data_IF_275910584126
#
_entry.id   IF_275910584126
#
_cell.length_a   1.000
_cell.length_b   1.000
_cell.length_c   1.000
_cell.angle_alpha   90.00
_cell.angle_beta   90.00
_cell.angle_gamma   90.00
#
_symmetry.space_group_name_H-M   'P 1'
#
loop_
_entity.id
_entity.type
_entity.pdbx_description
1 polymer ?
#
# COMPACT_ATOMS: atom_id res chain seq x y z
N UNK A 1 9.80 -21.21 25.71
CA UNK A 1 10.85 -20.89 24.87
C UNK A 1 10.32 -19.64 23.87
N UNK A 2 10.70 -18.32 24.46
CA UNK A 2 10.14 -17.06 23.43
C UNK A 2 11.21 -17.15 21.83
N UNK A 3 10.33 -17.78 20.92
CA UNK A 3 11.09 -17.85 19.25
C UNK A 3 11.90 -16.74 19.11
N UNK A 4 13.24 -16.47 18.76
CA UNK A 4 13.33 -15.29 18.62
C UNK A 4 12.44 -14.88 17.02
N UNK A 5 12.30 -13.17 17.04
CA UNK A 5 11.65 -12.87 16.01
C UNK A 5 12.28 -13.34 14.21
N UNK A 6 12.32 -13.59 13.55
CA UNK A 6 12.59 -14.02 12.68
C UNK A 6 12.04 -12.70 11.72
N UNK A 7 12.77 -12.98 10.18
CA UNK A 7 12.01 -11.45 8.91
C UNK A 7 11.15 -12.53 8.68
N UNK A 8 9.45 -11.55 8.44
CA UNK A 8 8.84 -11.86 7.55
C UNK A 8 8.70 -12.34 5.95
N UNK A 9 10.32 -11.54 5.51
CA UNK A 9 10.37 -12.32 4.13
C UNK A 9 11.40 -13.53 3.77
N UNK A 10 12.30 -13.79 4.24
CA UNK A 10 13.66 -14.50 4.00
C UNK A 10 13.72 -15.02 5.39
N UNK A 11 13.08 -15.53 6.44
CA UNK A 11 12.85 -16.13 7.71
C UNK A 11 14.58 -16.34 8.59
N UNK A 12 15.30 -15.42 8.05
CA UNK A 12 16.58 -14.86 9.11
C UNK A 12 16.30 -14.51 9.71
N UNK A 13 16.95 -15.05 11.05
CA UNK A 13 17.20 -14.26 12.67
C UNK A 13 18.16 -13.80 12.28
N UNK A 14 18.94 -13.36 11.64
CA UNK A 14 20.17 -12.82 11.33
C UNK A 14 19.70 -11.16 11.37
N UNK A 15 19.15 -10.25 12.49
CA UNK A 15 18.69 -9.14 12.07
C UNK A 15 19.40 -8.16 13.43
N UNK A 16 19.00 -6.68 12.97
CA UNK A 16 19.27 -6.20 14.17
C UNK A 16 18.35 -5.03 14.37
N UNK A 17 18.07 -4.08 15.68
CA UNK A 17 17.13 -3.22 15.78
C UNK A 17 17.44 -1.98 14.94
N UNK A 18 16.44 -1.69 14.25
CA UNK A 18 16.31 -0.12 13.35
C UNK A 18 15.60 0.36 13.86
N UNK A 19 14.47 0.56 14.47
CA UNK A 19 13.35 2.14 15.12
C UNK A 19 12.52 0.98 15.78
N UNK A 20 12.03 1.94 16.70
CA UNK A 20 10.45 2.08 17.71
C UNK A 20 9.69 3.26 17.22
N UNK A 21 8.87 3.30 17.14
CA UNK A 21 7.37 3.87 16.64
C UNK A 21 5.86 3.55 17.59
N UNK A 22 5.37 4.62 17.93
CA UNK A 22 4.25 4.47 18.89
C UNK A 22 3.02 3.73 17.71
N UNK A 23 1.92 3.39 17.95
CA UNK A 23 0.71 3.53 17.12
C UNK A 23 0.56 4.89 16.81
N UNK A 24 0.00 4.50 15.16
CA UNK A 24 0.36 5.73 14.47
C UNK A 24 -1.20 5.76 13.82
N UNK A 25 -1.66 6.91 13.33
CA UNK A 25 -3.33 7.15 13.00
C UNK A 25 -4.07 6.23 13.99
N UNK A 26 -4.07 6.46 16.01
CA UNK A 26 -4.56 5.88 16.78
C UNK A 26 -4.51 6.67 18.13
N UNK A 27 -5.91 6.84 18.99
CA UNK A 27 -5.97 7.26 19.85
C UNK A 27 -5.20 7.44 20.81
N UNK A 28 -5.19 6.28 21.46
CA UNK A 28 -4.16 5.36 22.53
C UNK A 28 -2.85 5.04 21.57
N UNK A 29 -1.45 5.21 22.47
CA UNK A 29 -0.23 5.13 21.97
C UNK A 29 0.35 5.40 23.07
N UNK A 30 -0.08 3.58 23.72
CA UNK A 30 1.17 3.12 24.99
C UNK A 30 1.50 2.57 24.60
N UNK A 31 1.41 1.64 23.38
CA UNK A 31 2.41 0.61 22.77
C UNK A 31 3.20 1.02 22.01
N UNK A 32 3.90 0.14 22.03
CA UNK A 32 5.14 0.55 21.54
C UNK A 32 5.72 -0.53 20.40
N UNK A 33 6.17 -0.29 19.05
CA UNK A 33 6.58 -1.20 17.75
C UNK A 33 8.19 -1.30 17.33
N UNK A 34 8.67 -2.35 17.36
CA UNK A 34 9.93 -2.54 16.90
C UNK A 34 9.75 -2.89 15.80
N UNK A 35 10.32 -2.25 15.26
CA UNK A 35 11.04 -2.65 13.68
C UNK A 35 12.54 -3.23 13.92
N UNK A 36 12.51 -4.25 13.45
CA UNK A 36 14.23 -4.78 12.85
C UNK A 36 14.93 -4.25 11.35
N UNK A 37 16.14 -4.63 11.01
CA UNK A 37 16.39 -4.85 10.09
C UNK A 37 17.07 -5.89 9.39
N UNK A 38 16.71 -6.82 8.87
CA UNK A 38 17.23 -7.73 8.33
C UNK A 38 18.40 -7.41 7.46
N UNK A 39 19.67 -8.84 8.45
CA UNK A 39 20.89 -8.49 7.36
C UNK A 39 21.01 -9.32 6.08
N UNK A 40 20.12 -10.39 6.02
CA UNK A 40 20.18 -11.15 5.22
C UNK A 40 19.49 -10.56 3.61
N UNK A 41 18.11 -9.79 3.63
CA UNK A 41 17.43 -9.71 2.81
C UNK A 41 17.20 -8.20 2.31
N UNK A 42 18.03 -7.19 3.63
CA UNK A 42 17.71 -5.66 4.03
C UNK A 42 16.38 -5.51 3.99
N UNK A 43 15.49 -5.95 4.21
CA UNK A 43 13.74 -5.17 4.38
C UNK A 43 13.98 -4.87 5.71
N UNK A 44 13.15 -4.42 6.25
CA UNK A 44 12.46 -3.79 7.80
C UNK A 44 11.29 -4.60 8.01
N UNK A 45 11.43 -5.48 9.52
CA UNK A 45 9.95 -6.09 9.73
C UNK A 45 9.64 -5.27 10.90
N UNK A 46 8.26 -5.58 11.54
CA UNK A 46 7.93 -5.77 12.74
C UNK A 46 8.41 -6.52 13.73
N UNK A 47 8.63 -6.66 14.47
CA UNK A 47 9.17 -8.02 15.83
C UNK A 47 8.31 -8.75 16.44
N UNK A 48 7.25 -7.39 16.96
CA UNK A 48 6.24 -7.76 18.10
C UNK A 48 4.70 -6.98 17.21
N UNK A 49 4.37 -7.89 15.86
CA UNK A 49 2.93 -7.53 15.47
C UNK A 49 2.53 -8.25 16.43
N UNK A 50 1.06 -7.30 16.15
CA UNK A 50 -0.36 -7.71 17.10
C UNK A 50 -1.26 -9.13 15.77
N UNK A 51 -2.17 -9.68 16.47
CA UNK A 51 -2.43 -11.06 15.76
C UNK A 51 -3.39 -10.06 14.99
N UNK A 52 -3.21 -10.92 13.64
CA UNK A 52 -4.36 -10.04 12.37
C UNK A 52 -5.88 -10.22 12.73
N UNK A 53 -6.19 -11.14 13.88
CA UNK A 53 -7.45 -10.75 14.78
C UNK A 53 -7.83 -9.52 15.56
N UNK A 54 -6.52 -8.87 16.33
CA UNK A 54 -6.03 -7.80 16.80
C UNK A 54 -5.87 -6.52 15.83
N UNK A 55 -5.63 -6.97 14.99
CA UNK A 55 -5.50 -5.89 13.61
C UNK A 55 -6.66 -4.99 13.43
N UNK A 56 -7.97 -5.84 13.24
CA UNK A 56 -8.94 -4.64 12.78
C UNK A 56 -9.22 -4.12 13.77
N UNK A 57 -8.61 -3.84 15.52
CA UNK A 57 -8.73 -2.55 16.38
C UNK A 57 -7.86 -1.36 16.15
N UNK A 58 -7.52 -1.94 15.27
CA UNK A 58 -6.75 -0.68 14.73
C UNK A 58 -7.33 0.32 13.63
N UNK A 59 -8.38 -0.23 13.05
CA UNK A 59 -8.98 -0.10 11.83
C UNK A 59 -10.01 1.19 12.88
N UNK A 60 -9.61 1.97 13.91
CA UNK A 60 -10.96 2.94 14.19
C UNK A 60 -11.41 4.12 13.83
N UNK A 61 -11.72 4.80 13.96
CA UNK A 61 -12.82 5.95 13.71
C UNK A 61 -11.36 7.38 13.80
N UNK A 62 -10.16 6.84 14.01
CA UNK A 62 -8.91 7.94 13.99
C UNK A 62 -8.09 7.28 12.58
N UNK A 63 -8.69 6.17 12.03
CA UNK A 63 -7.87 5.53 10.55
C UNK A 63 -8.30 6.41 9.99
N UNK A 64 -7.37 7.55 8.99
CA UNK A 64 -8.08 8.34 8.38
C UNK A 64 -8.38 7.74 6.70
N UNK A 65 -7.33 7.01 6.09
CA UNK A 65 -8.00 6.38 5.29
C UNK A 65 -9.57 5.37 5.21
N UNK A 66 -10.46 5.09 5.84
CA UNK A 66 -11.61 4.55 6.51
C UNK A 66 -12.75 5.84 6.53
N UNK A 67 -11.78 7.04 6.62
CA UNK A 67 -12.72 8.32 7.22
C UNK A 67 -13.20 8.78 5.57
N UNK A 68 -11.83 8.45 4.64
CA UNK A 68 -12.27 9.54 3.33
C UNK A 68 -12.69 10.85 3.59
N UNK A 69 -12.67 11.06 2.40
CA UNK A 69 -13.58 12.70 2.34
C UNK A 69 -14.57 13.07 3.15
N UNK A 70 -15.00 12.56 4.14
CA UNK A 70 -15.91 13.24 4.76
C UNK A 70 -15.18 13.48 6.40
N UNK A 71 -13.64 13.20 6.54
CA UNK A 71 -13.33 13.73 7.06
C UNK A 71 -13.15 15.57 7.19
N UNK A 72 -13.29 15.62 5.81
CA UNK A 72 -12.04 16.78 5.59
C UNK A 72 -13.63 18.05 5.33
N UNK A 73 -14.95 18.02 6.02
CA UNK A 73 -16.04 18.34 6.01
C UNK A 73 -16.42 19.54 4.70
N UNK A 74 -16.25 20.65 4.31
CA UNK A 74 -16.54 21.29 3.21
C UNK A 74 -15.46 21.38 2.33
N UNK A 75 -14.33 20.68 2.40
CA UNK A 75 -12.96 20.79 1.65
C UNK A 75 -13.38 19.15 0.98
N UNK A 76 -14.53 17.94 1.19
CA UNK A 76 -14.58 16.99 0.90
C UNK A 76 -14.13 16.76 -0.61
N UNK A 77 -14.68 17.79 -1.68
CA UNK A 77 -14.75 17.68 -3.04
C UNK A 77 -13.22 17.81 -3.55
N UNK A 78 -12.63 18.62 -2.68
CA UNK A 78 -10.76 18.55 -3.10
C UNK A 78 -10.43 17.20 -2.67
N UNK A 79 -10.52 16.78 -1.76
CA UNK A 79 -9.99 15.54 -1.67
C UNK A 79 -10.69 14.57 -2.60
N UNK A 80 -11.66 14.44 -3.00
CA UNK A 80 -12.62 13.39 -4.17
C UNK A 80 -11.70 13.14 -5.00
N UNK A 81 -11.57 15.12 -5.90
CA UNK A 81 -10.63 14.99 -6.81
C UNK A 81 -8.99 14.99 -6.91
N UNK A 82 -8.96 14.81 -5.81
CA UNK A 82 -7.41 14.58 -5.32
C UNK A 82 -7.11 12.83 -5.59
N UNK A 83 -7.86 12.34 -4.96
CA UNK A 83 -7.73 10.46 -5.13
C UNK A 83 -8.66 10.42 -6.73
N UNK A 84 -9.08 10.97 -7.09
CA UNK A 84 -9.75 10.96 -8.81
C UNK A 84 -8.32 10.65 -9.46
N UNK A 85 -7.48 12.08 -9.31
CA UNK A 85 -6.16 11.95 -10.19
C UNK A 85 -5.29 11.03 -9.34
N UNK A 86 -4.83 10.75 -8.51
CA UNK A 86 -4.37 9.02 -7.98
C UNK A 86 -4.62 7.97 -8.70
N UNK A 87 -5.99 7.94 -8.94
CA UNK A 87 -6.63 6.17 -9.58
C UNK A 87 -6.76 6.89 -11.09
N UNK A 88 -6.24 7.86 -11.43
CA UNK A 88 -5.90 8.11 -13.03
C UNK A 88 -4.62 7.78 -13.40
N UNK A 89 -3.56 8.15 -12.41
CA UNK A 89 -2.66 7.28 -12.31
C UNK A 89 -2.37 6.12 -12.49
N UNK A 90 -2.71 5.49 -11.71
CA UNK A 90 -2.66 3.68 -11.33
C UNK A 90 -3.20 3.40 -12.69
N UNK A 91 -4.55 3.77 -13.11
CA UNK A 91 -4.82 3.17 -14.47
C UNK A 91 -3.79 3.43 -15.40
N UNK A 92 -3.53 4.67 -15.51
CA UNK A 92 -2.11 5.25 -16.69
C UNK A 92 -1.20 3.83 -16.56
N UNK A 93 -0.59 3.43 -14.94
CA UNK A 93 0.33 3.12 -14.80
C UNK A 93 -0.28 1.12 -15.44
N UNK A 94 -1.15 1.00 -14.92
CA UNK A 94 -1.57 -0.39 -15.68
C UNK A 94 -1.76 -0.83 -16.73
N UNK A 95 -2.53 0.14 -17.64
CA UNK A 95 -2.76 0.64 -19.40
C UNK A 95 -1.20 0.09 -19.72
N UNK A 96 0.19 0.77 -19.13
CA UNK A 96 1.34 0.19 -20.06
C UNK A 96 1.38 -1.40 -20.30
N UNK A 97 1.04 -2.02 -19.32
CA UNK A 97 1.39 -3.41 -18.98
C UNK A 97 -0.08 -4.45 -19.69
N UNK A 98 -0.80 -3.59 -20.24
CA UNK A 98 -2.00 -4.28 -20.81
C UNK A 98 -2.00 -4.11 -22.34
N UNK A 99 -1.68 -4.95 -22.89
CA UNK A 99 -1.36 -4.69 -24.69
C UNK A 99 -2.83 -5.26 -24.96
N UNK A 100 -2.81 -4.54 -26.37
CA UNK A 100 -3.79 -4.81 -27.16
C UNK A 100 -5.01 -6.33 -27.24
N UNK A 101 -5.52 -6.54 -26.35
CA UNK A 101 -6.11 -7.68 -26.18
C UNK A 101 -7.66 -7.60 -26.36
N UNK A 102 -8.67 -8.42 -26.65
CA UNK A 102 -9.95 -8.33 -27.35
C UNK A 102 -10.69 -8.00 -26.04
N UNK A 103 -10.09 -8.91 -24.45
CA UNK A 103 -10.42 -8.94 -23.51
C UNK A 103 -9.55 -9.06 -22.99
N UNK A 104 -9.58 -8.44 -21.07
CA UNK A 104 -8.84 -8.05 -20.45
C UNK A 104 -9.17 -8.27 -18.88
N UNK A 105 -8.22 -8.85 -18.17
CA UNK A 105 -9.08 -9.91 -16.73
C UNK A 105 -7.79 -9.11 -15.80
N UNK A 106 -8.69 -7.91 -14.90
CA UNK A 106 -8.02 -7.63 -13.82
C UNK A 106 -8.39 -7.94 -12.58
N UNK A 107 -7.22 -8.30 -11.78
CA UNK A 107 -7.48 -8.47 -10.46
C UNK A 107 -7.11 -7.26 -9.02
N UNK A 108 -7.31 -6.54 -8.30
CA UNK A 108 -6.81 -6.22 -7.60
C UNK A 108 -6.63 -6.01 -5.85
N UNK A 109 -6.48 -6.74 -5.83
CA UNK A 109 -5.84 -7.26 -3.98
C UNK A 109 -5.22 -5.78 -2.92
N UNK A 110 -6.65 -6.07 -1.87
CA UNK A 110 -6.75 -5.14 -0.64
C UNK A 110 -6.99 -3.60 -1.72
N UNK A 111 -8.05 -3.63 -2.23
CA UNK A 111 -9.08 -3.08 -3.23
C UNK A 111 -9.62 -1.87 -2.79
N UNK A 112 -9.78 -2.07 -1.25
CA UNK A 112 -10.41 -0.75 -0.50
C UNK A 112 -11.20 -0.36 -0.82
N UNK A 113 -11.52 1.33 -0.98
CA UNK A 113 -12.33 1.66 -1.79
C UNK A 113 -12.43 1.46 -3.38
N UNK A 114 -13.05 0.96 -4.22
CA UNK A 114 -12.58 0.56 -5.37
C UNK A 114 -12.65 1.79 -6.49
N UNK A 115 -12.30 2.90 -6.18
CA UNK A 115 -12.17 3.75 -7.17
C UNK A 115 -11.26 3.32 -8.44
N UNK A 116 -10.24 2.92 -8.34
CA UNK A 116 -9.35 2.51 -9.32
C UNK A 116 -10.24 1.57 -10.37
N UNK A 117 -10.60 0.22 -10.17
CA UNK A 117 -11.44 -0.61 -10.65
C UNK A 117 -12.35 -0.19 -10.98
N UNK A 118 -13.21 1.54 -10.81
CA UNK A 118 -14.33 1.79 -11.34
C UNK A 118 -14.04 2.68 -12.48
N UNK A 119 -12.59 3.25 -12.04
CA UNK A 119 -11.96 3.91 -13.59
C UNK A 119 -11.70 3.19 -14.61
N UNK A 120 -10.93 2.04 -14.20
CA UNK A 120 -10.22 0.65 -14.90
C UNK A 120 -11.59 0.48 -16.03
N UNK A 121 -13.04 0.01 -15.40
CA UNK A 121 -13.78 -0.63 -15.94
C UNK A 121 -14.46 0.24 -17.19
N UNK A 122 -14.08 1.93 -17.32
CA UNK A 122 -14.85 2.52 -18.32
C UNK A 122 -14.38 1.63 -19.51
N UNK A 123 -13.22 1.22 -19.56
CA UNK A 123 -12.28 0.46 -20.63
C UNK A 123 -13.58 -0.77 -20.85
N UNK A 124 -14.35 -1.04 -21.84
CA UNK A 124 -15.54 -2.03 -21.71
C UNK A 124 -14.62 -3.53 -22.25
N UNK A 125 -13.27 -3.09 -23.03
CA UNK A 125 -12.40 -4.43 -22.81
C UNK A 125 -12.04 -4.87 -21.25
N UNK A 126 -11.99 -4.10 -20.53
CA UNK A 126 -11.34 -4.82 -19.34
C UNK A 126 -12.72 -5.02 -18.09
N UNK A 127 -12.41 -6.34 -17.73
CA UNK A 127 -13.24 -7.10 -16.97
C UNK A 127 -12.10 -7.20 -15.47
N UNK A 128 -12.66 -6.66 -14.41
CA UNK A 128 -12.51 -5.91 -13.22
C UNK A 128 -13.27 -6.79 -12.13
N UNK A 129 -12.00 -7.44 -11.06
CA UNK A 129 -12.05 -8.10 -9.75
C UNK A 129 -11.57 -6.98 -8.62
N UNK A 130 -12.32 -7.04 -7.68
CA UNK A 130 -11.43 -6.31 -6.58
C UNK A 130 -11.95 -7.22 -4.87
N UNK A 131 -10.52 -7.59 -4.46
CA UNK A 131 -10.81 -8.25 -2.91
C UNK A 131 -10.37 -7.39 -2.03
N UNK A 132 -11.14 -7.03 -0.96
CA UNK A 132 -10.95 -6.92 0.49
C UNK A 132 -11.24 -7.35 1.52
N UNK A 133 -10.63 -7.35 2.66
CA UNK A 133 -11.52 -8.30 3.73
C UNK A 133 -12.17 -6.94 4.35
N UNK A 134 -13.03 -6.50 3.84
CA UNK A 134 -14.14 -5.07 4.20
C UNK A 134 -14.74 -5.09 3.15
N UNK A 135 -16.02 -4.95 3.15
CA UNK A 135 -17.12 -4.37 2.22
C UNK A 135 -17.41 -2.81 2.76
N UNK A 136 -17.02 -2.39 3.72
CA UNK A 136 -17.63 -1.17 4.08
C UNK A 136 -17.58 -0.01 3.12
N UNK A 137 -16.42 -0.09 2.43
CA UNK A 137 -16.32 1.15 1.27
C UNK A 137 -17.63 0.91 0.26
N UNK A 138 -17.88 -0.02 -0.36
CA UNK A 138 -18.68 -0.66 -1.47
C UNK A 138 -20.12 -0.11 -1.72
N UNK A 139 -20.81 0.52 -0.93
CA UNK A 139 -21.90 0.77 -1.16
C UNK A 139 -22.39 2.06 -1.79
N UNK A 140 -21.34 2.31 -2.94
CA UNK A 140 -21.72 3.71 -3.52
C UNK A 140 -22.20 3.00 -4.86
N UNK A 141 -22.95 3.47 -5.88
CA UNK A 141 -23.87 3.61 -6.84
C UNK A 141 -22.69 2.90 -7.76
N UNK A 142 -21.55 3.66 -7.88
CA UNK A 142 -20.40 3.74 -9.08
C UNK A 142 -20.14 2.28 -9.28
N UNK A 143 -20.07 1.28 -8.12
CA UNK A 143 -19.66 0.08 -7.42
C UNK A 143 -20.69 -0.96 -8.02
N UNK A 144 -21.69 -0.73 -8.28
CA UNK A 144 -23.01 -1.90 -8.33
C UNK A 144 -22.09 -2.80 -9.57
N UNK A 145 -21.16 -2.35 -10.70
CA UNK A 145 -21.26 -3.27 -12.05
C UNK A 145 -19.65 -3.78 -11.95
N UNK A 146 -19.37 -3.38 -10.50
CA UNK A 146 -17.77 -4.21 -9.90
C UNK A 146 -18.43 -5.49 -9.74
N UNK A 147 -17.22 -6.75 -9.86
CA UNK A 147 -17.18 -8.03 -9.50
C UNK A 147 -16.05 -7.24 -7.69
N UNK A 148 -16.61 -7.36 -6.36
CA UNK A 148 -16.08 -7.52 -5.28
C UNK A 148 -16.73 -8.30 -4.51
N UNK A 149 -15.07 -9.34 -3.72
CA UNK A 149 -15.31 -10.29 -2.93
C UNK A 149 -14.84 -10.03 -1.60
N UNK A 150 -15.63 -9.68 -0.84
CA UNK A 150 -14.92 -9.62 0.69
C UNK A 150 -14.45 -11.14 1.39
N UNK A 151 -13.46 -10.53 1.72
CA UNK A 151 -12.78 -11.73 2.57
C UNK A 151 -11.50 -11.71 2.90
N UNK A 152 -10.61 -12.72 3.50
CA UNK A 152 -9.13 -12.65 3.78
C UNK A 152 -8.79 -13.02 2.13
N UNK A 153 -7.89 -12.37 1.28
CA UNK A 153 -7.47 -12.74 0.10
C UNK A 153 -6.56 -13.93 0.10
N UNK A 154 -6.17 -14.74 0.66
CA UNK A 154 -5.48 -15.79 0.85
C UNK A 154 -6.18 -16.69 0.86
N UNK A 155 -7.85 -16.78 1.56
CA UNK A 155 -8.24 -17.61 1.61
C UNK A 155 -9.64 -18.11 0.74
N UNK A 156 -9.54 -16.82 -0.26
CA UNK A 156 -10.78 -16.73 -1.48
C UNK A 156 -10.21 -17.59 -2.38
N UNK A 157 -10.94 -18.90 -3.04
CA UNK A 157 -10.98 -19.40 -3.97
C UNK A 157 -11.11 -18.89 -5.24
N UNK A 158 -10.09 -18.41 -6.01
CA UNK A 158 -10.79 -18.01 -7.21
C UNK A 158 -10.71 -18.47 -8.74
N UNK A 159 -11.98 -18.91 -9.22
CA UNK A 159 -11.59 -20.15 -10.86
C UNK A 159 -11.16 -19.18 -11.89
N UNK A 160 -10.73 -18.24 -12.09
CA UNK A 160 -10.29 -17.53 -12.98
C UNK A 160 -8.46 -16.95 -13.16
N UNK A 161 -8.13 -16.85 -14.04
CA UNK A 161 -7.00 -16.42 -14.63
C UNK A 161 -6.87 -14.69 -15.33
N UNK A 162 -5.80 -14.28 -14.61
CA UNK A 162 -5.72 -12.64 -14.38
C UNK A 162 -4.91 -12.40 -15.79
N UNK A 163 -5.06 -11.23 -16.51
CA UNK A 163 -3.88 -10.68 -17.53
C UNK A 163 -2.55 -9.63 -16.62
N UNK A 164 -3.29 -9.17 -15.55
CA UNK A 164 -3.10 -8.18 -14.51
C UNK A 164 -3.54 -8.25 -13.00
N UNK A 165 -2.75 -8.63 -12.04
CA UNK A 165 -2.39 -8.53 -10.86
C UNK A 165 -2.18 -7.23 -9.88
N UNK A 166 -3.22 -5.84 -9.55
CA UNK A 166 -2.57 -4.70 -8.82
C UNK A 166 -2.50 -4.90 -7.33
N UNK A 167 -1.49 -4.34 -6.53
CA UNK A 167 -1.50 -4.46 -5.35
C UNK A 167 -1.11 -3.04 -4.93
N UNK A 168 -1.92 -1.95 -4.36
CA UNK A 168 -1.68 -0.66 -3.71
C UNK A 168 -1.59 -0.79 -2.79
N UNK A 169 -0.40 -0.55 -1.97
CA UNK A 169 -0.09 -0.60 -0.41
C UNK A 169 -0.72 -1.92 0.37
N UNK A 170 -0.94 -3.05 -0.27
CA UNK A 170 -1.21 -4.09 0.28
C UNK A 170 -0.09 -5.27 1.28
N UNK A 171 1.11 -5.15 0.15
CA UNK A 171 1.59 -6.07 0.78
C UNK A 171 2.69 -5.62 2.37
N UNK A 172 2.88 -4.36 2.49
CA UNK A 172 3.54 -4.00 3.63
C UNK A 172 2.64 -4.60 4.88
N UNK A 173 1.22 -4.69 4.91
CA UNK A 173 0.08 -5.16 5.64
C UNK A 173 0.39 -7.23 5.81
N UNK A 174 0.57 -7.43 4.96
CA UNK A 174 0.48 -9.12 4.77
C UNK A 174 1.56 -9.79 5.69
N UNK A 175 0.87 -10.83 6.57
CA UNK A 175 1.09 -11.68 7.30
C UNK A 175 1.87 -13.07 6.74
N UNK A 176 1.21 -13.34 5.45
CA UNK A 176 2.48 -14.29 4.78
C UNK A 176 2.30 -13.94 3.51
N UNK A 177 3.62 -12.95 3.09
CA UNK A 177 3.86 -12.67 1.25
C UNK A 177 4.19 -13.81 0.99
N UNK A 178 4.69 -14.83 1.15
CA UNK A 178 5.19 -15.99 0.11
C UNK A 178 3.47 -16.86 -0.09
N UNK A 179 2.24 -17.14 0.42
CA UNK A 179 1.09 -17.57 0.13
C UNK A 179 0.92 -16.39 -0.71
N UNK A 180 0.65 -15.46 -0.49
CA UNK A 180 0.11 -13.93 -1.19
C UNK A 180 0.86 -14.42 -2.41
N UNK A 181 2.60 -14.46 -3.13
CA UNK A 181 3.02 -14.16 -4.04
C UNK A 181 2.85 -15.74 -4.96
N UNK A 182 2.53 -16.93 -3.99
CA UNK A 182 2.12 -18.07 -4.99
C UNK A 182 0.64 -18.03 -5.37
N UNK A 183 -0.49 -17.89 -4.25
CA UNK A 183 -1.36 -17.38 -5.15
C UNK A 183 -1.57 -16.20 -6.52
N UNK A 184 -0.98 -15.32 -6.36
CA UNK A 184 -0.88 -14.52 -7.84
C UNK A 184 -0.11 -15.07 -8.69
N UNK A 185 1.02 -16.40 -8.36
CA UNK A 185 1.74 -16.99 -9.73
C UNK A 185 0.38 -17.96 -9.70
N UNK A 186 -0.29 -18.79 -9.39
CA UNK A 186 -1.50 -19.83 -10.15
C UNK A 186 -2.73 -18.79 -10.50
N UNK A 187 -2.74 -17.57 -10.27
CA UNK A 187 -4.01 -16.72 -10.68
C UNK A 187 -3.22 -16.10 -12.23
N UNK A 188 -1.94 -15.51 -12.11
CA UNK A 188 -1.36 -14.88 -13.19
C UNK A 188 -1.61 -15.76 -14.50
N UNK A 189 -2.08 -15.67 -15.59
CA UNK A 189 -2.04 -15.75 -16.57
C UNK A 189 -0.69 -16.14 -17.23
N UNK A 190 -0.10 -16.86 -18.39
CA UNK A 190 1.21 -16.90 -18.85
C UNK A 190 1.34 -15.19 -19.74
N UNK A 191 2.67 -14.75 -19.16
CA UNK A 191 2.97 -13.25 -19.12
C UNK A 191 2.11 -12.24 -18.36
N UNK A 192 1.87 -12.72 -17.49
CA UNK A 192 0.21 -12.08 -16.95
C UNK A 192 1.28 -11.39 -16.01
N UNK A 193 0.74 -9.65 -15.55
CA UNK A 193 1.84 -9.28 -14.62
C UNK A 193 1.20 -8.91 -13.53
N UNK A 194 2.10 -9.13 -12.50
CA UNK A 194 2.02 -8.04 -11.02
C UNK A 194 2.44 -6.97 -11.01
N UNK A 195 1.86 -5.96 -10.42
CA UNK A 195 2.41 -4.24 -10.23
C UNK A 195 1.78 -4.53 -8.71
N UNK A 196 2.91 -3.98 -8.00
CA UNK A 196 2.95 -3.64 -6.77
C UNK A 196 3.17 -2.20 -6.14
N UNK A 197 2.93 -1.55 -5.51
CA UNK A 197 2.73 0.24 -4.99
C UNK A 197 3.01 -0.40 -3.32
N UNK A 198 4.42 -0.18 -2.90
CA UNK A 198 4.34 0.03 -1.46
C UNK A 198 5.30 1.34 -1.19
N UNK A 199 5.32 1.46 0.32
CA UNK A 199 6.18 2.55 0.89
C UNK A 199 7.76 2.28 0.42
N UNK A 200 8.52 2.78 0.65
CA UNK A 200 10.13 2.78 0.34
C UNK A 200 10.49 3.48 1.74
N UNK A 201 11.49 2.32 2.70
CA UNK A 201 11.90 3.17 3.84
C UNK A 201 12.98 3.72 3.76
N UNK A 202 13.59 3.09 2.69
CA UNK A 202 15.18 4.10 1.89
C UNK A 202 15.04 5.29 0.95
N UNK A 203 13.72 6.08 1.28
CA UNK A 203 13.92 7.13 0.92
C UNK A 203 14.05 8.48 2.17
N UNK A 204 14.36 9.70 1.45
CA UNK A 204 14.68 10.96 1.94
C UNK A 204 13.62 11.01 3.09
N UNK A 205 12.29 11.23 2.88
CA UNK A 205 11.34 11.17 3.75
C UNK A 205 11.66 10.59 4.91
N UNK A 206 11.95 9.49 5.09
CA UNK A 206 11.94 8.29 6.03
C UNK A 206 12.81 8.69 6.93
N UNK A 207 14.21 9.31 6.77
CA UNK A 207 15.73 9.52 7.52
C UNK A 207 15.28 11.16 7.97
N UNK A 208 14.45 11.62 7.24
CA UNK A 208 14.03 13.14 8.08
C UNK A 208 13.01 13.24 9.05
N UNK A 209 11.84 12.52 9.16
CA UNK A 209 10.49 12.34 9.82
C UNK A 209 10.98 11.34 11.00
N UNK A 210 11.91 10.18 10.68
CA UNK A 210 12.30 8.97 11.18
C UNK A 210 11.56 8.43 12.03
N UNK A 211 10.61 8.46 13.38
CA UNK A 211 9.48 7.70 13.81
C UNK A 211 8.21 8.04 13.48
N UNK A 212 8.41 9.08 13.17
CA UNK A 212 6.83 9.63 12.34
C UNK A 212 6.45 9.55 11.24
N UNK A 213 7.52 9.17 10.37
CA UNK A 213 7.50 9.06 8.77
C UNK A 213 5.98 7.56 8.98
N UNK A 214 5.45 8.15 7.85
CA UNK A 214 3.82 7.29 8.12
C UNK A 214 4.12 6.11 7.14
N UNK A 215 4.94 5.82 6.49
CA UNK A 215 5.56 4.35 6.42
C UNK A 215 6.05 3.25 6.98
N UNK A 216 6.31 3.96 8.45
CA UNK A 216 5.76 2.64 9.25
C UNK A 216 4.78 2.22 9.83
N UNK A 217 3.47 3.22 9.94
CA UNK A 217 2.22 2.90 9.77
C UNK A 217 1.64 2.12 10.76
N UNK A 218 2.67 1.99 12.01
CA UNK A 218 2.14 0.56 13.23
C UNK A 218 0.83 0.64 13.66
N UNK A 219 0.46 -0.69 14.46
CA UNK A 219 1.28 -2.01 14.00
C UNK A 219 0.54 -2.39 12.18
N UNK A 220 -0.03 -1.94 11.57
CA UNK A 220 -0.42 -2.26 10.14
C UNK A 220 0.42 -2.49 9.37
N UNK A 221 2.07 -1.71 9.15
CA UNK A 221 2.76 -2.02 8.33
C UNK A 221 3.34 -3.03 9.11
N UNK A 222 3.40 -4.44 8.55
CA UNK A 222 4.12 -5.70 9.26
C UNK A 222 5.48 -5.30 8.59
N UNK A 223 5.61 -5.13 6.89
CA UNK A 223 6.95 -5.42 6.36
C UNK A 223 7.51 -4.26 5.34
N UNK A 224 8.45 -3.74 5.36
CA UNK A 224 9.12 -2.53 4.52
C UNK A 224 10.22 -3.26 3.66
N UNK A 225 9.53 -3.27 2.35
CA UNK A 225 11.25 -3.64 1.24
C UNK A 225 11.77 -3.22 0.45
N UNK A 226 13.42 -4.06 0.70
CA UNK A 226 14.38 -3.53 0.19
C UNK A 226 14.49 -3.77 -1.37
N UNK A 227 14.89 -3.46 -2.63
CA UNK A 227 15.58 -3.85 -3.83
C UNK A 227 15.59 -5.38 -3.79
N UNK A 228 17.07 -5.68 -2.76
CA UNK A 228 17.24 -6.85 -2.39
C UNK A 228 16.17 -7.66 -1.84
N UNK A 229 15.47 -7.82 -1.03
CA UNK A 229 14.17 -8.75 -0.53
C UNK A 229 13.32 -8.37 -1.85
N UNK A 230 13.15 -7.49 -2.73
CA UNK A 230 12.44 -8.35 -3.87
C UNK A 230 12.54 -8.93 -4.91
N UNK A 231 14.33 -8.96 -5.17
CA UNK A 231 14.98 -9.74 -6.04
C UNK A 231 15.17 -11.40 -5.70
N UNK A 232 15.02 -11.24 -4.12
CA UNK A 232 14.87 -12.80 -3.73
C UNK A 232 13.80 -13.19 -3.92
N UNK A 233 12.38 -12.32 -3.33
CA UNK A 233 10.99 -13.20 -3.84
C UNK A 233 10.87 -13.73 -5.16
N UNK A 234 11.65 -12.94 -6.16
CA UNK A 234 11.01 -12.77 -7.58
C UNK A 234 11.54 -13.59 -8.43
N UNK A 235 13.14 -13.52 -8.10
CA UNK A 235 14.09 -14.32 -8.87
C UNK A 235 14.43 -15.55 -8.76
N UNK A 236 13.41 -16.28 -8.02
CA UNK A 236 13.35 -17.74 -8.09
C UNK A 236 12.13 -18.12 -9.08
N UNK A 237 13.05 -19.05 -10.23
CA UNK A 237 12.01 -19.99 -11.10
C UNK A 237 10.68 -18.99 -12.27
N UNK A 238 10.14 -18.58 -12.09
CA UNK A 238 8.56 -18.29 -13.12
C UNK A 238 8.64 -16.63 -13.28
N UNK A 239 9.49 -15.71 -12.54
CA UNK A 239 8.96 -14.81 -12.61
C UNK A 239 10.36 -14.00 -13.05
N UNK A 240 9.94 -12.37 -13.14
CA UNK A 240 10.64 -11.58 -13.88
C UNK A 240 10.45 -10.15 -13.53
N UNK A 241 11.53 -9.79 -13.06
CA UNK A 241 11.44 -8.03 -12.64
C UNK A 241 11.66 -7.30 -14.03
N UNK A 242 10.31 -7.04 -13.85
CA UNK A 242 10.10 -6.13 -15.61
C UNK A 242 10.73 -4.72 -15.59
N UNK A 243 10.45 -4.17 -13.52
CA UNK A 243 10.45 -2.69 -13.62
C UNK A 243 10.82 -2.73 -11.94
N UNK A 244 12.10 -1.91 -11.40
CA UNK A 244 11.42 -1.31 -10.32
C UNK A 244 11.77 0.22 -9.96
N UNK A 245 10.37 1.59 -9.88
CA UNK A 245 10.91 2.50 -9.83
C UNK A 245 11.14 2.79 -8.27
N UNK A 246 11.75 3.68 -7.84
CA UNK A 246 11.91 4.37 -6.26
C UNK A 246 10.52 5.62 -6.27
N UNK A 247 9.75 5.19 -7.00
CA UNK A 247 8.61 6.51 -7.00
C UNK A 247 6.92 5.69 -7.25
N UNK A 248 6.21 6.07 -7.19
CA UNK A 248 4.52 5.68 -6.98
C UNK A 248 3.61 6.36 -7.95
N UNK A 249 2.49 6.35 -7.84
CA UNK A 249 1.48 6.44 -8.16
C UNK A 249 1.11 7.63 -7.20
N UNK A 250 0.83 7.60 -6.09
CA UNK A 250 0.90 8.16 -5.01
C UNK A 250 1.59 9.30 -4.58
N UNK A 251 1.79 10.26 -4.38
CA UNK A 251 3.15 11.08 -3.53
C UNK A 251 3.67 11.12 -3.08
N UNK A 252 4.92 10.54 -2.27
CA UNK A 252 5.38 10.83 -0.93
C UNK A 252 5.24 11.96 -0.33
N UNK A 253 4.74 13.02 -0.65
CA UNK A 253 4.25 14.36 -0.25
C UNK A 253 2.82 13.53 0.94
N UNK A 254 1.98 13.02 0.57
CA UNK A 254 0.81 12.37 1.36
C UNK A 254 1.86 11.71 2.31
N UNK A 255 2.57 10.68 2.26
CA UNK A 255 3.47 10.08 3.68
C UNK A 255 4.00 11.26 4.81
N UNK A 256 4.69 12.35 3.54
CA UNK A 256 5.15 13.51 4.51
C UNK A 256 4.26 14.08 5.60
N UNK A 257 3.49 14.60 4.89
CA UNK A 257 1.79 15.12 5.53
C UNK A 257 1.22 14.79 6.61
N UNK A 258 1.85 13.50 6.65
CA UNK A 258 0.85 12.76 7.36
C UNK A 258 1.95 12.35 8.96
N UNK A 259 3.14 12.45 8.20
CA UNK A 259 4.17 11.86 9.00
C UNK A 259 4.28 13.65 10.28
N UNK A 260 4.51 14.60 9.38
CA UNK A 260 4.54 15.76 9.67
C UNK A 260 3.31 15.83 11.13
N UNK A 261 1.98 15.52 10.51
CA UNK A 261 0.68 15.63 11.44
C UNK A 261 0.76 14.91 12.51
N UNK A 262 0.93 13.67 12.56
CA UNK A 262 2.03 12.75 13.72
C UNK A 262 2.67 13.04 14.79
N UNK A 263 3.83 13.56 14.21
CA UNK A 263 4.70 14.73 15.32
C UNK A 263 4.33 15.59 15.86
N UNK A 264 3.37 16.52 15.11
CA UNK A 264 2.32 17.07 16.17
C UNK A 264 1.33 16.79 17.14
N UNK A 265 0.98 15.84 16.86
CA UNK A 265 0.50 14.22 17.94
C UNK A 265 -1.10 14.88 17.88
N UNK A 266 -1.78 15.60 16.51
CA UNK A 266 -2.76 15.71 16.08
C UNK A 266 -4.26 14.87 16.39
N UNK A 267 -5.20 15.00 17.53
CA UNK A 267 -6.46 14.20 17.04
C UNK A 267 -7.24 13.56 16.01
N UNK A 268 -6.32 12.56 15.60
CA UNK A 268 -7.13 11.56 14.30
C UNK A 268 -8.10 11.36 13.72
N UNK A 269 -9.22 11.12 14.51
CA UNK A 269 -10.55 11.38 14.70
C UNK A 269 -11.62 12.04 14.75
N UNK A 270 -11.19 13.34 15.50
CA UNK A 270 -11.22 14.97 14.79
C UNK A 270 -11.71 15.37 13.21
N UNK A 271 -12.31 16.01 13.32
CA UNK A 271 -12.16 16.83 11.93
C UNK A 271 -11.16 17.54 11.49
N UNK A 272 -10.60 16.66 10.03
CA UNK A 272 -9.49 17.20 9.55
C UNK A 272 -9.55 18.40 8.43
N UNK A 273 -10.58 19.06 8.77
CA UNK A 273 -10.92 20.08 7.72
C UNK A 273 -9.93 21.48 8.26
N UNK A 274 -10.16 21.47 9.72
CA UNK A 274 -9.15 22.59 10.51
C UNK A 274 -7.82 22.19 9.55
N UNK A 275 -6.96 21.08 9.18
CA UNK A 275 -6.09 21.08 8.91
C UNK A 275 -5.49 21.39 7.17
N UNK A 276 -6.85 21.30 6.41
CA UNK A 276 -6.88 21.67 5.25
C UNK A 276 -5.90 22.87 4.86
N UNK A 277 -5.97 24.09 4.72
CA UNK A 277 -5.14 25.20 4.62
C UNK A 277 -3.42 24.83 5.19
N UNK A 278 -3.36 24.12 5.74
CA UNK A 278 -1.94 23.47 6.63
C UNK A 278 -1.56 22.79 5.45
N UNK A 279 -1.86 21.75 5.32
CA UNK A 279 -2.28 20.72 4.15
C UNK A 279 -1.50 21.53 2.51
N UNK A 280 -2.67 22.65 1.78
CA UNK A 280 -2.44 23.21 0.93
C UNK A 280 -1.11 24.20 0.82
N UNK A 281 -1.37 24.68 2.17
CA UNK A 281 0.57 25.70 2.46
C UNK A 281 1.84 24.59 1.79
N UNK A 282 2.02 23.94 2.59
CA UNK A 282 3.14 22.39 2.42
C UNK A 282 3.22 21.94 1.07
N UNK A 283 1.74 22.05 0.83
CA UNK A 283 1.64 21.22 -0.89
C UNK A 283 2.36 21.85 -1.66
N UNK A 284 2.26 23.12 -1.48
CA UNK A 284 3.01 24.32 -2.47
C UNK A 284 3.97 24.62 -2.50
N UNK A 285 4.69 24.71 -0.88
CA UNK A 285 6.00 25.16 -0.45
C UNK A 285 7.25 24.15 -0.92
N UNK A 286 6.56 22.57 -0.63
CA UNK A 286 7.42 21.76 -1.37
C UNK A 286 7.14 20.85 -2.45
N UNK A 287 6.37 21.35 -3.52
CA UNK A 287 6.03 21.23 -4.70
C UNK A 287 7.55 21.01 -5.19
N UNK A 288 8.46 21.62 -5.16
CA UNK A 288 9.42 21.84 -6.06
C UNK A 288 10.39 20.42 -5.63
N UNK A 289 10.41 20.01 -4.29
CA UNK A 289 11.08 18.97 -3.78
C UNK A 289 10.70 17.63 -4.13
N UNK A 290 9.05 17.46 -4.12
CA UNK A 290 8.31 16.43 -4.73
C UNK A 290 8.05 16.44 -6.18
N UNK A 291 8.06 17.55 -7.34
CA UNK A 291 8.24 17.20 -8.24
C UNK A 291 9.50 16.38 -9.01
N UNK A 292 10.41 16.33 -7.77
CA UNK A 292 11.90 15.76 -7.97
C UNK A 292 11.89 14.00 -7.72
N UNK A 293 9.94 13.41 -7.57
CA UNK A 293 10.52 12.20 -6.96
C UNK A 293 10.76 11.08 -7.43
N UNK A 294 10.38 11.63 -9.02
CA UNK A 294 10.70 9.94 -10.39
C UNK A 294 12.40 10.58 -10.44
N UNK A 295 13.19 11.23 -9.84
CA UNK A 295 14.71 11.46 -9.66
C UNK A 295 15.09 11.04 -8.52
N UNK A 296 14.72 11.27 -7.39
CA UNK A 296 15.04 11.78 -5.51
C UNK A 296 14.04 10.18 -5.03
N UNK A 297 14.77 9.53 -4.48
CA UNK A 297 13.93 8.58 -3.41
C UNK A 297 13.10 8.94 -2.53
N UNK A 298 12.16 9.15 -2.70
CA UNK A 298 11.41 9.88 -1.53
C UNK A 298 10.51 9.37 -0.96
N UNK A 299 10.22 7.93 -1.08
CA UNK A 299 9.45 7.45 0.12
C UNK A 299 7.98 6.07 -0.32
N UNK A 300 8.60 5.95 -1.62
CA UNK A 300 7.01 5.18 -2.43
C UNK A 300 8.09 4.16 -3.78
N UNK A 301 7.16 2.95 -3.49
CA UNK A 301 8.23 2.64 -4.67
C UNK A 301 7.53 1.72 -5.50
N UNK A 302 7.52 1.10 -6.74
CA UNK A 302 6.70 0.61 -7.45
C UNK A 302 7.48 -0.92 -8.13
N UNK A 303 7.11 -2.14 -8.17
CA UNK A 303 7.47 -3.20 -9.00
C UNK A 303 6.49 -3.52 -9.81
N UNK A 304 7.27 -4.33 -11.24
CA UNK A 304 6.35 -4.64 -12.03
C UNK A 304 7.01 -5.69 -12.13
N UNK A 305 6.50 -6.64 -12.22
CA UNK A 305 7.05 -8.31 -12.04
C UNK A 305 6.04 -9.29 -13.43
N UNK A 306 6.66 -10.00 -14.11
CA UNK A 306 6.27 -11.02 -15.46
C UNK A 306 6.29 -12.06 -14.72
N UNK A 307 5.13 -12.72 -14.84
CA UNK A 307 4.96 -14.11 -14.75
C UNK A 307 5.78 -15.00 -16.08
N UNK A 308 6.70 -15.86 -16.20
CA UNK A 308 7.12 -16.16 -17.14
C UNK A 308 6.34 -17.72 -17.90
#
# INVERSE_FOLDING_TARGET
MISKPSCSICQSENHSFYIETAAMMHVEKLEIYTFNRCHNCESIFLTNPVSENQLVSYYTNAYLPYRGEKAWGKYANFVVWDDQQLNARRVELAMLYLHQKTEIDVLDIGCGKPDFLAQLAKNENIRTMGVDFTSAQWEEPKYKNLTLVEGDWRNIELNKQFDLITAWHYFEHDYDINQTIEKCRQLLKPNGILLIEVPMYQGIIQKLQRRYWQGWHSPRHISLFSFKSWRMIFLEKDWEIVKHSKYGTMSAFTLWWLGHQEKKNIDWSGSMERHFWNLVFWKVLLMPLFALERIIPLGIQTIVIRKK
#
